data_IF_440602533735
#
_entry.id   IF_440602533735
#
_cell.length_a   1.000
_cell.length_b   1.000
_cell.length_c   1.000
_cell.angle_alpha   90.00
_cell.angle_beta   90.00
_cell.angle_gamma   90.00
#
_symmetry.space_group_name_H-M   'P 1'
#
loop_
_entity.id
_entity.type
_entity.pdbx_description
1 polymer ?
#
# COMPACT_ATOMS: atom_id res chain seq x y z
N UNK A 1 10.81 -11.76 2.39
CA UNK A 1 10.63 -12.54 1.18
C UNK A 1 9.34 -11.88 0.70
N UNK A 2 8.92 -11.03 -0.52
CA UNK A 2 7.75 -10.98 -0.90
C UNK A 2 7.07 -12.53 -1.50
N UNK A 3 5.64 -12.85 -0.50
CA UNK A 3 4.97 -13.90 -1.09
C UNK A 3 3.72 -13.20 -2.30
N UNK A 4 3.26 -12.31 -2.15
CA UNK A 4 1.93 -12.37 -2.45
C UNK A 4 1.94 -10.08 -3.09
N UNK A 5 1.55 -9.97 -4.17
CA UNK A 5 1.41 -8.80 -4.34
C UNK A 5 0.03 -8.77 -5.57
N UNK A 6 -1.04 -7.84 -5.16
CA UNK A 6 -2.13 -8.29 -5.44
C UNK A 6 -2.59 -6.73 -5.53
N UNK A 7 -3.92 -6.14 -6.40
CA UNK A 7 -4.46 -5.14 -6.46
C UNK A 7 -5.78 -5.07 -6.84
N UNK A 8 -7.28 -4.85 -6.12
CA UNK A 8 -8.38 -4.90 -6.60
C UNK A 8 -8.92 -3.64 -6.47
N UNK A 9 -9.81 -3.72 -7.94
CA UNK A 9 -10.72 -2.28 -7.96
C UNK A 9 -12.07 -2.40 -6.89
N UNK A 10 -12.27 -1.43 -5.60
CA UNK A 10 -13.36 -1.33 -4.77
C UNK A 10 -13.93 -0.28 -5.24
N UNK A 11 -15.20 0.24 -4.00
CA UNK A 11 -15.81 0.69 -4.56
C UNK A 11 -16.04 1.98 -3.60
N UNK A 12 -16.13 3.15 -4.29
CA UNK A 12 -15.78 4.70 -3.68
C UNK A 12 -17.02 5.25 -2.38
N UNK A 13 -17.41 3.97 -1.91
CA UNK A 13 -18.26 3.71 -0.88
C UNK A 13 -17.38 3.11 0.65
N UNK A 14 -16.03 3.08 0.04
CA UNK A 14 -15.10 2.45 1.37
C UNK A 14 -14.08 3.54 1.81
N UNK A 15 -15.17 4.11 2.84
CA UNK A 15 -14.12 5.20 2.82
C UNK A 15 -12.62 4.72 3.88
N UNK A 16 -11.92 5.67 3.91
CA UNK A 16 -10.86 5.29 5.05
C UNK A 16 -11.44 5.39 6.37
N UNK A 17 -12.29 5.70 6.88
CA UNK A 17 -12.82 5.05 8.18
C UNK A 17 -13.50 3.68 8.23
N UNK A 18 -14.30 3.52 7.48
CA UNK A 18 -14.84 1.85 6.88
C UNK A 18 -13.52 0.68 6.81
N UNK A 19 -12.46 1.38 5.87
CA UNK A 19 -11.34 0.55 5.68
C UNK A 19 -10.33 0.08 6.72
N UNK A 20 -10.22 1.45 8.00
CA UNK A 20 -9.39 1.20 9.10
C UNK A 20 -10.73 0.56 10.36
N UNK A 21 -11.55 0.80 10.07
CA UNK A 21 -12.36 -0.21 11.27
C UNK A 21 -12.56 -1.60 11.01
N UNK A 22 -12.85 -2.12 9.45
CA UNK A 22 -12.68 -3.77 9.14
C UNK A 22 -10.98 -4.10 9.69
N UNK A 23 -9.97 -3.27 8.93
CA UNK A 23 -8.82 -3.35 9.71
C UNK A 23 -8.78 -3.55 10.96
N UNK A 24 -9.07 -2.82 11.83
CA UNK A 24 -8.94 -3.09 13.55
C UNK A 24 -9.74 -3.97 13.73
N UNK A 25 -10.99 -4.18 13.18
CA UNK A 25 -11.76 -5.27 13.20
C UNK A 25 -11.36 -6.83 13.28
N UNK A 26 -10.71 -7.04 11.94
CA UNK A 26 -9.80 -8.05 11.80
C UNK A 26 -8.51 -8.78 12.42
N UNK A 27 -7.77 -7.67 12.80
CA UNK A 27 -6.74 -7.85 14.36
C UNK A 27 -7.73 -7.87 15.39
N UNK A 28 -8.43 -7.41 15.57
CA UNK A 28 -9.11 -7.88 17.20
C UNK A 28 -9.99 -9.34 17.02
N UNK A 29 -10.40 -9.39 16.39
CA UNK A 29 -11.27 -10.63 16.18
C UNK A 29 -10.68 -11.67 15.57
N UNK A 30 -9.24 -11.78 15.51
CA UNK A 30 -8.36 -12.69 15.43
C UNK A 30 -7.92 -13.94 16.13
N UNK A 31 -8.34 -15.55 16.23
CA UNK A 31 -7.55 -16.51 16.73
C UNK A 31 -5.90 -16.15 16.68
N UNK A 32 -5.41 -15.65 16.17
CA UNK A 32 -3.83 -15.77 15.86
C UNK A 32 -3.21 -14.21 16.24
N UNK A 33 -4.02 -13.23 16.67
CA UNK A 33 -3.53 -12.03 17.46
C UNK A 33 -3.69 -11.35 18.72
N UNK A 34 -3.13 -10.89 19.13
CA UNK A 34 -3.52 -10.73 20.75
C UNK A 34 -3.30 -8.91 20.97
N UNK A 35 -4.40 -8.00 20.26
CA UNK A 35 -5.03 -7.12 20.44
C UNK A 35 -6.32 -6.72 21.75
N UNK A 36 -5.93 -5.58 22.70
CA UNK A 36 -7.17 -5.62 23.15
C UNK A 36 -7.91 -4.45 22.21
N UNK A 37 -9.53 -4.33 22.67
CA UNK A 37 -10.12 -3.63 21.69
C UNK A 37 -9.66 -1.95 21.65
N UNK A 38 -9.48 -1.38 20.88
CA UNK A 38 -8.96 -0.30 19.92
C UNK A 38 -9.54 0.32 19.37
N UNK A 39 -9.13 2.07 19.16
CA UNK A 39 -10.30 2.37 17.91
C UNK A 39 -9.59 3.36 17.27
N UNK A 40 -9.12 3.90 16.35
CA UNK A 40 -8.53 4.80 15.33
C UNK A 40 -8.59 5.97 15.64
N UNK A 41 -8.08 7.17 15.56
CA UNK A 41 -8.52 8.61 16.40
C UNK A 41 -8.44 9.34 14.66
N UNK A 42 -8.35 8.78 14.00
CA UNK A 42 -8.23 9.60 13.18
C UNK A 42 -6.75 10.47 12.57
N UNK A 43 -6.06 10.05 13.19
CA UNK A 43 -4.61 10.92 13.31
C UNK A 43 -4.02 9.99 11.93
N UNK A 44 -2.89 11.24 11.70
CA UNK A 44 -2.57 10.67 10.09
C UNK A 44 -1.12 9.47 10.14
N UNK A 45 -0.86 9.69 11.75
CA UNK A 45 0.17 8.27 11.96
C UNK A 45 -0.38 7.88 13.02
N UNK A 46 -1.11 6.19 13.04
CA UNK A 46 -1.60 5.80 14.28
C UNK A 46 -0.85 4.65 14.65
N UNK A 47 -0.03 4.38 16.07
CA UNK A 47 -0.08 2.61 16.25
C UNK A 47 -0.61 2.30 17.10
N UNK A 48 -0.92 0.92 17.36
CA UNK A 48 -1.44 0.13 17.82
C UNK A 48 -0.08 -1.44 18.69
N UNK A 49 -0.16 -1.29 19.96
CA UNK A 49 1.08 -2.83 19.94
C UNK A 49 0.35 -3.62 20.87
N UNK A 50 0.28 -4.96 20.17
CA UNK A 50 -0.30 -6.10 20.85
C UNK A 50 0.50 -6.60 21.68
N UNK A 51 -0.08 -7.44 22.79
CA UNK A 51 0.38 -8.38 23.74
C UNK A 51 1.56 -9.23 23.18
N UNK A 52 1.52 -9.38 22.11
CA UNK A 52 2.66 -10.24 22.12
C UNK A 52 3.66 -9.48 20.52
N UNK A 53 3.62 -8.49 20.78
CA UNK A 53 4.53 -7.28 19.76
C UNK A 53 4.27 -7.59 18.59
N UNK A 54 2.61 -7.56 18.59
CA UNK A 54 2.22 -7.83 17.08
C UNK A 54 2.25 -6.02 16.89
N UNK A 55 2.69 -5.10 15.57
CA UNK A 55 2.34 -3.98 15.31
C UNK A 55 1.37 -3.52 14.19
N UNK A 56 0.08 -2.59 14.87
CA UNK A 56 -0.39 -2.40 13.58
C UNK A 56 -0.30 -0.96 13.76
N UNK A 57 -0.44 -0.77 12.30
CA UNK A 57 0.18 0.86 12.14
C UNK A 57 -0.68 1.31 10.74
N UNK A 58 -1.27 2.49 11.38
CA UNK A 58 -2.19 3.61 10.05
C UNK A 58 -1.23 4.89 9.53
N UNK A 59 -1.22 4.85 8.17
CA UNK A 59 -0.54 6.20 7.19
C UNK A 59 -1.26 6.54 6.76
N UNK A 60 -2.02 8.10 6.58
CA UNK A 60 -2.47 8.81 6.24
C UNK A 60 -2.02 9.63 5.19
N UNK A 61 -1.84 9.69 3.43
CA UNK A 61 -1.08 10.59 3.04
C UNK A 61 -2.55 11.25 2.53
N UNK A 62 -2.67 12.43 2.67
CA UNK A 62 -3.52 12.95 2.02
C UNK A 62 -3.31 13.57 0.73
N UNK A 63 -2.25 13.71 0.49
CA UNK A 63 -1.53 14.54 -1.09
C UNK A 63 -1.86 13.17 -2.10
N UNK A 64 -1.36 11.99 -1.41
CA UNK A 64 -1.66 10.84 -2.81
C UNK A 64 -2.82 10.48 -2.64
N UNK A 65 -4.04 11.07 -1.84
CA UNK A 65 -4.75 10.17 -1.94
C UNK A 65 -5.24 8.76 -1.12
N UNK A 66 -4.36 8.54 -1.04
CA UNK A 66 -3.73 7.27 -0.07
C UNK A 66 -4.14 6.90 1.33
N UNK A 67 -4.45 5.89 2.27
CA UNK A 67 -4.30 5.18 3.60
C UNK A 67 -3.68 4.01 3.34
N UNK A 68 -2.84 3.70 4.44
CA UNK A 68 -2.37 2.66 4.22
C UNK A 68 -1.80 1.99 5.13
N UNK A 69 -2.33 0.47 5.74
CA UNK A 69 -2.34 -0.06 7.38
C UNK A 69 -0.81 -0.93 6.85
N UNK A 70 -0.28 -0.76 7.76
CA UNK A 70 1.58 -1.93 8.14
C UNK A 70 0.90 -2.40 9.23
N UNK A 71 0.94 -4.05 8.89
CA UNK A 71 0.64 -4.97 9.70
C UNK A 71 2.07 -5.82 10.09
N UNK A 72 2.49 -5.87 11.41
CA UNK A 72 3.71 -7.07 11.39
C UNK A 72 3.00 -7.64 12.69
N UNK A 73 3.76 -9.55 12.18
CA UNK A 73 3.46 -10.07 13.90
C UNK A 73 4.95 -11.07 13.34
N UNK A 74 4.98 -11.86 14.33
CA UNK A 74 5.45 -13.09 14.67
C UNK A 74 5.02 -14.25 14.70
N UNK A 75 5.67 -15.39 14.63
CA UNK A 75 4.50 -16.17 14.76
C UNK A 75 5.81 -17.17 15.35
N UNK A 76 4.93 -18.58 16.07
CA UNK A 76 5.76 -18.96 17.42
C UNK A 76 7.04 -19.68 16.85
N UNK A 77 7.48 -19.68 15.75
CA UNK A 77 8.68 -20.17 15.44
C UNK A 77 9.87 -19.11 14.68
N UNK A 78 9.64 -17.84 15.52
CA UNK A 78 9.83 -16.86 15.16
C UNK A 78 10.27 -15.58 13.84
N UNK A 79 9.44 -16.09 12.88
CA UNK A 79 8.84 -15.92 11.71
C UNK A 79 8.18 -14.78 11.27
N UNK A 80 8.83 -13.64 11.27
CA UNK A 80 8.22 -12.63 10.87
C UNK A 80 7.31 -12.02 9.50
N UNK A 81 5.85 -11.86 9.92
CA UNK A 81 5.19 -11.72 8.86
C UNK A 81 4.84 -9.95 8.60
N UNK A 82 4.62 -9.82 7.52
CA UNK A 82 4.84 -8.33 7.05
C UNK A 82 3.44 -8.57 6.46
N UNK A 83 2.40 -7.77 6.35
CA UNK A 83 0.74 -7.19 5.45
C UNK A 83 1.04 -5.96 5.73
N UNK A 84 1.14 -5.06 4.28
CA UNK A 84 1.10 -3.99 3.59
C UNK A 84 -0.61 -3.78 3.08
N UNK A 85 -1.42 -3.20 3.32
CA UNK A 85 -2.75 -2.64 2.76
C UNK A 85 -2.73 -1.42 2.28
N UNK A 86 -2.67 -0.52 1.04
CA UNK A 86 -2.99 0.32 0.62
C UNK A 86 -4.03 0.71 0.06
N UNK A 87 -5.06 1.43 0.63
CA UNK A 87 -6.33 1.98 -0.03
C UNK A 87 -5.90 3.24 -0.77
N UNK A 88 -6.11 3.62 -2.24
CA UNK A 88 -5.76 4.30 -2.84
C UNK A 88 -7.48 4.84 -3.33
N UNK A 89 -8.01 5.49 -2.30
CA UNK A 89 -8.91 6.45 -2.38
C UNK A 89 -9.40 7.09 -3.44
N UNK A 90 -8.27 8.01 -3.84
CA UNK A 90 -8.44 8.35 -5.13
C UNK A 90 -8.80 7.96 -6.19
N UNK A 91 -8.46 6.69 -6.98
CA UNK A 91 -8.44 5.70 -8.08
C UNK A 91 -9.34 4.48 -7.84
N UNK A 92 -9.76 4.25 -5.97
CA UNK A 92 -10.50 3.43 -5.73
C UNK A 92 -9.86 2.03 -6.50
N UNK A 93 -9.13 2.17 -5.64
CA UNK A 93 -8.07 0.60 -5.78
C UNK A 93 -7.44 0.39 -4.18
N UNK A 94 -7.95 -0.89 -3.98
CA UNK A 94 -6.90 -1.83 -3.21
C UNK A 94 -5.93 -2.18 -3.37
N UNK A 95 -4.25 -2.12 -2.81
CA UNK A 95 -3.17 -3.02 -2.99
C UNK A 95 -3.06 -3.81 -1.91
N UNK A 96 -2.43 -4.85 -1.65
CA UNK A 96 -1.74 -5.54 -0.74
C UNK A 96 -0.69 -6.21 -0.92
N UNK A 97 0.17 -6.60 -0.01
CA UNK A 97 1.46 -7.40 -0.28
C UNK A 97 1.76 -7.73 0.86
N UNK A 98 2.09 -9.13 1.22
CA UNK A 98 2.37 -10.01 1.80
C UNK A 98 4.09 -10.17 1.78
N UNK A 99 4.53 -10.48 3.26
CA UNK A 99 5.71 -10.53 3.24
C UNK A 99 6.36 -11.49 4.25
N UNK A 100 7.05 -12.19 3.97
CA UNK A 100 7.79 -13.03 4.99
C UNK A 100 9.23 -13.04 4.94
N UNK A 101 9.68 -13.15 6.56
CA UNK A 101 11.01 -13.01 6.90
C UNK A 101 11.36 -14.06 7.97
N UNK A 102 12.25 -14.53 7.68
CA UNK A 102 12.99 -15.70 8.34
C UNK A 102 14.24 -15.85 9.09
N UNK A 103 14.15 -15.90 10.07
CA UNK A 103 15.75 -16.16 10.83
C UNK A 103 16.41 -17.12 9.96
N UNK A 104 17.97 -16.49 10.65
CA UNK A 104 18.99 -17.16 9.69
C UNK A 104 19.15 -18.73 10.30
N UNK A 105 18.26 -18.93 11.91
CA UNK A 105 18.59 -20.03 12.42
C UNK A 105 17.57 -21.07 12.15
N UNK A 106 16.52 -20.70 11.06
CA UNK A 106 15.37 -22.04 10.79
C UNK A 106 15.77 -22.95 9.85
N UNK A 107 15.83 -23.77 9.87
CA UNK A 107 15.91 -25.46 9.23
C UNK A 107 15.34 -25.55 7.30
N UNK A 108 13.82 -24.81 8.09
CA UNK A 108 12.67 -25.07 7.30
C UNK A 108 11.85 -23.68 7.89
N UNK A 109 11.23 -23.60 6.25
CA UNK A 109 10.11 -22.34 6.02
C UNK A 109 9.04 -22.92 5.44
N UNK A 110 8.10 -23.42 5.94
CA UNK A 110 6.73 -23.93 5.50
C UNK A 110 6.32 -22.84 3.71
N UNK A 111 6.48 -23.49 2.86
CA UNK A 111 6.21 -22.64 1.59
C UNK A 111 4.75 -22.42 1.48
N UNK A 112 3.87 -22.94 1.66
CA UNK A 112 2.58 -22.73 2.16
C UNK A 112 2.10 -21.46 2.75
N UNK A 113 1.17 -20.38 2.38
CA UNK A 113 0.85 -19.29 3.48
C UNK A 113 -0.87 -18.95 2.77
N UNK A 114 -1.53 -18.21 3.66
CA UNK A 114 -2.58 -17.90 3.39
C UNK A 114 -2.87 -16.68 3.26
N UNK A 115 -3.50 -15.66 2.47
CA UNK A 115 -3.94 -14.61 1.91
C UNK A 115 -4.73 -13.81 3.01
N UNK A 116 -4.31 -12.70 3.49
CA UNK A 116 -4.85 -11.41 4.62
C UNK A 116 -6.45 -11.78 4.74
N UNK A 117 -7.31 -12.19 6.25
CA UNK A 117 -8.56 -12.34 6.36
C UNK A 117 -9.20 -10.78 5.99
N UNK A 118 -8.49 -9.85 6.23
CA UNK A 118 -9.00 -8.35 5.46
C UNK A 118 -9.66 -8.67 4.33
N UNK A 119 -8.88 -8.96 3.42
CA UNK A 119 -9.20 -8.79 1.39
C UNK A 119 -10.55 -9.42 1.25
N UNK A 120 -10.33 -10.88 2.67
CA UNK A 120 -11.55 -11.82 2.07
C UNK A 120 -12.89 -10.41 2.92
N UNK A 121 -12.84 -10.13 4.30
CA UNK A 121 -13.90 -9.41 4.64
C UNK A 121 -14.45 -7.75 3.64
N UNK A 122 -13.15 -7.54 2.83
CA UNK A 122 -13.47 -6.38 2.17
C UNK A 122 -14.12 -6.59 1.33
N UNK A 123 -14.09 -8.34 0.20
CA UNK A 123 -14.85 -8.54 -1.13
C UNK A 123 -16.62 -8.85 -0.28
N UNK A 124 -16.28 -9.66 0.83
CA UNK A 124 -17.64 -9.97 1.67
C UNK A 124 -18.82 -8.61 2.05
N UNK A 125 -18.37 -7.49 2.21
CA UNK A 125 -18.96 -6.65 2.76
C UNK A 125 -19.25 -6.03 1.27
N UNK A 126 -19.06 -6.05 0.12
CA UNK A 126 -19.56 -5.47 -1.06
C UNK A 126 -19.03 -4.70 -1.33
N UNK A 127 -17.75 -4.18 -1.09
CA UNK A 127 -16.87 -3.15 -1.35
C UNK A 127 -15.77 -3.43 -2.68
N UNK A 128 -16.05 -4.53 -3.09
CA UNK A 128 -14.93 -5.17 -3.98
C UNK A 128 -15.72 -4.62 -5.43
N UNK A 129 -15.03 -3.90 -6.52
CA UNK A 129 -16.23 -3.62 -7.80
C UNK A 129 -15.85 -4.88 -9.15
N UNK A 130 -16.77 -5.01 -10.19
CA UNK A 130 -16.21 -5.50 -11.30
C UNK A 130 -14.76 -4.66 -11.92
N UNK A 131 -14.24 -5.93 -12.19
CA UNK A 131 -13.26 -5.89 -13.54
C UNK A 131 -13.33 -5.93 -14.94
N UNK A 132 -13.72 -4.90 -15.50
CA UNK A 132 -14.61 -4.99 -16.91
C UNK A 132 -15.64 -5.81 -16.60
N UNK A 133 -16.32 -6.11 -16.15
CA UNK A 133 -17.76 -6.96 -15.79
C UNK A 133 -17.29 -8.32 -15.37
N UNK A 134 -16.37 -8.65 -14.95
CA UNK A 134 -16.08 -9.75 -14.08
C UNK A 134 -16.00 -9.28 -12.42
N UNK A 135 -17.25 -10.20 -11.89
CA UNK A 135 -17.10 -10.10 -10.59
C UNK A 135 -16.17 -10.39 -9.84
N UNK A 136 -15.15 -9.58 -8.87
CA UNK A 136 -14.58 -9.94 -7.81
C UNK A 136 -14.83 -10.90 -7.00
N UNK A 137 -14.53 -11.76 -6.42
CA UNK A 137 -15.12 -13.24 -5.34
C UNK A 137 -14.65 -14.19 -5.28
N UNK A 138 -14.24 -14.20 -3.76
CA UNK A 138 -13.72 -15.92 -3.43
C UNK A 138 -14.52 -17.06 -4.44
N UNK A 139 -15.31 -17.19 -4.88
CA UNK A 139 -15.84 -18.04 -5.26
C UNK A 139 -15.51 -18.18 -6.95
N UNK A 140 -15.53 -19.64 -7.74
CA UNK A 140 -15.30 -19.54 -9.01
C UNK A 140 -17.05 -19.23 -9.70
N UNK A 141 -16.58 -18.15 -10.96
CA UNK A 141 -17.58 -18.01 -12.34
C UNK A 141 -17.93 -19.13 -12.89
N UNK A 142 -18.98 -19.45 -12.98
CA UNK A 142 -19.51 -20.97 -13.82
C UNK A 142 -19.92 -20.11 -15.02
N UNK A 143 -19.08 -20.97 -16.35
CA UNK A 143 -19.33 -20.36 -18.20
C UNK A 143 -20.41 -21.51 -18.08
N UNK A 144 -21.53 -20.82 -18.71
CA UNK A 144 -22.98 -21.51 -19.66
C UNK A 144 -22.50 -21.45 -21.13
N UNK A 145 -23.24 -22.08 -21.99
CA UNK A 145 -22.98 -21.78 -22.95
C UNK A 145 -23.30 -20.53 -23.99
N UNK A 146 -24.24 -19.72 -23.13
CA UNK A 146 -24.65 -18.47 -23.33
C UNK A 146 -23.26 -17.30 -22.85
N UNK A 147 -22.50 -17.61 -22.70
CA UNK A 147 -21.41 -16.55 -21.79
C UNK A 147 -20.04 -16.93 -22.97
N UNK A 148 -20.61 -18.23 -23.80
CA UNK A 148 -19.00 -18.35 -24.79
C UNK A 148 -18.74 -17.16 -25.49
N UNK A 149 -19.59 -16.11 -25.46
CA UNK A 149 -19.02 -15.35 -26.47
C UNK A 149 -17.60 -14.51 -25.92
N UNK A 150 -18.37 -14.58 -24.80
CA UNK A 150 -17.76 -13.60 -23.46
C UNK A 150 -16.07 -14.31 -23.59
N UNK A 151 -16.33 -15.58 -23.44
CA UNK A 151 -15.14 -16.11 -22.86
C UNK A 151 -14.38 -16.54 -24.05
N UNK A 152 -14.96 -16.21 -25.62
CA UNK A 152 -13.94 -16.43 -26.79
C UNK A 152 -13.15 -15.01 -27.28
N UNK A 153 -13.59 -14.07 -26.49
CA UNK A 153 -12.69 -12.54 -26.48
C UNK A 153 -11.84 -12.37 -25.41
N UNK A 154 -12.21 -13.72 -24.47
CA UNK A 154 -10.79 -13.32 -23.51
C UNK A 154 -9.44 -13.61 -24.26
N UNK A 155 -10.02 -15.69 -24.26
CA UNK A 155 -9.05 -16.27 -25.14
C UNK A 155 -8.11 -15.90 -26.01
N UNK A 156 -9.30 -15.17 -26.84
CA UNK A 156 -8.40 -14.11 -28.28
C UNK A 156 -8.05 -13.00 -27.98
N UNK A 157 -7.73 -12.20 -26.93
CA UNK A 157 -7.35 -11.35 -26.39
C UNK A 157 -7.68 -10.24 -26.78
N UNK A 158 -9.32 -9.97 -27.02
CA UNK A 158 -10.01 -8.71 -27.66
C UNK A 158 -10.52 -7.85 -26.63
N UNK A 159 -10.18 -8.66 -24.98
CA UNK A 159 -10.59 -7.92 -23.78
C UNK A 159 -9.41 -8.62 -23.07
N UNK A 160 -8.33 -7.24 -22.90
CA UNK A 160 -7.89 -7.48 -21.37
C UNK A 160 -8.09 -7.02 -20.37
N UNK A 161 -8.30 -8.27 -19.16
CA UNK A 161 -8.88 -7.94 -17.82
C UNK A 161 -7.27 -6.98 -17.16
N UNK A 162 -7.66 -6.49 -15.76
CA UNK A 162 -6.59 -5.48 -15.13
C UNK A 162 -6.10 -6.66 -14.17
N UNK A 163 -7.24 -7.77 -13.73
CA UNK A 163 -6.75 -9.08 -12.73
C UNK A 163 -6.53 -10.06 -13.53
N UNK A 164 -5.48 -11.26 -13.03
CA UNK A 164 -5.44 -12.20 -14.03
C UNK A 164 -7.11 -13.24 -14.00
N UNK A 165 -6.64 -14.22 -14.83
CA UNK A 165 -7.92 -15.02 -14.97
C UNK A 165 -7.93 -16.30 -15.06
N UNK A 166 -7.75 -17.42 -13.98
CA UNK A 166 -7.48 -18.60 -14.12
C UNK A 166 -8.76 -19.14 -15.05
N UNK A 167 -8.22 -19.99 -16.16
CA UNK A 167 -9.52 -20.27 -16.95
C UNK A 167 -9.65 -22.20 -16.38
N UNK A 168 -10.52 -22.63 -16.52
CA UNK A 168 -10.50 -24.23 -16.17
C UNK A 168 -11.40 -25.03 -17.17
N UNK A 169 -11.08 -25.91 -17.94
CA UNK A 169 -11.91 -26.45 -18.94
C UNK A 169 -12.10 -27.62 -18.64
N UNK A 170 -13.56 -28.38 -18.67
CA UNK A 170 -14.00 -29.41 -18.03
C UNK A 170 -13.03 -30.44 -18.90
N UNK A 171 -12.80 -32.19 -18.26
CA UNK A 171 -12.40 -33.36 -18.46
C UNK A 171 -13.55 -33.90 -19.63
N UNK A 172 -13.04 -35.01 -20.21
CA UNK A 172 -14.15 -35.77 -20.50
C UNK A 172 -15.54 -36.22 -19.99
N UNK A 173 -15.23 -36.84 -18.30
CA UNK A 173 -16.04 -36.82 -17.70
C UNK A 173 -17.31 -35.01 -17.52
N UNK A 174 -16.75 -34.30 -17.43
CA UNK A 174 -17.70 -33.18 -17.00
C UNK A 174 -17.17 -32.43 -16.08
N UNK A 175 -16.25 -32.76 -15.57
CA UNK A 175 -15.14 -32.52 -14.31
C UNK A 175 -14.20 -31.86 -14.41
N UNK A 176 -14.04 -30.86 -13.30
CA UNK A 176 -12.45 -30.70 -13.52
C UNK A 176 -11.57 -31.16 -13.01
N UNK A 177 -10.28 -30.88 -13.21
CA UNK A 177 -9.22 -31.70 -13.11
C UNK A 177 -8.66 -31.48 -11.42
N UNK A 178 -8.83 -29.87 -11.10
CA UNK A 178 -8.66 -29.61 -9.76
C UNK A 178 -10.19 -29.19 -9.37
N UNK A 179 -10.54 -29.03 -8.05
CA UNK A 179 -11.95 -27.94 -7.84
C UNK A 179 -11.85 -26.89 -7.83
N UNK A 180 -12.65 -26.43 -8.54
CA UNK A 180 -12.61 -24.50 -8.69
C UNK A 180 -12.33 -23.93 -7.56
N UNK A 181 -13.65 -24.64 -7.14
CA UNK A 181 -13.95 -23.75 -5.53
C UNK A 181 -12.38 -23.98 -4.55
N UNK A 182 -11.60 -24.58 -4.43
CA UNK A 182 -10.27 -24.71 -3.42
C UNK A 182 -9.25 -23.37 -4.53
N UNK A 183 -9.41 -23.57 -5.23
CA UNK A 183 -8.23 -22.55 -6.38
C UNK A 183 -9.09 -21.06 -6.20
N UNK A 184 -10.33 -20.95 -6.16
CA UNK A 184 -11.22 -19.50 -6.10
C UNK A 184 -10.86 -19.06 -4.60
N UNK A 185 -11.21 -19.67 -3.27
CA UNK A 185 -10.92 -19.93 -2.11
C UNK A 185 -9.70 -19.05 -2.16
N UNK A 186 -8.32 -19.97 -2.19
CA UNK A 186 -7.09 -19.73 -2.31
C UNK A 186 -6.36 -18.48 -3.01
N UNK A 187 -7.14 -18.12 -3.84
CA UNK A 187 -6.50 -16.85 -4.92
C UNK A 187 -7.71 -15.70 -4.67
N UNK A 188 -8.59 -15.69 -3.18
CA UNK A 188 -9.86 -14.65 -2.97
C UNK A 188 -9.82 -13.41 -3.17
N UNK A 189 -10.30 -13.67 -4.70
CA UNK A 189 -10.28 -12.59 -5.56
C UNK A 189 -8.97 -11.59 -6.08
N UNK A 190 -7.85 -11.76 -5.22
CA UNK A 190 -6.57 -11.75 -6.75
C UNK A 190 -6.47 -11.74 -7.68
N UNK A 191 -7.67 -13.25 -8.51
CA UNK A 191 -8.05 -13.63 -10.05
C UNK A 191 -8.58 -14.21 -9.93
N UNK A 192 -9.59 -13.79 -10.96
CA UNK A 192 -10.58 -14.40 -11.57
C UNK A 192 -10.83 -16.20 -11.79
N UNK A 193 -11.46 -16.87 -11.17
CA UNK A 193 -11.52 -18.21 -11.44
C UNK A 193 -13.10 -18.46 -11.91
N UNK A 194 -12.38 -19.22 -13.00
CA UNK A 194 -13.32 -19.40 -14.23
C UNK A 194 -13.54 -20.88 -14.37
N UNK A 195 -14.90 -21.63 -14.84
CA UNK A 195 -14.53 -22.71 -15.19
C UNK A 195 -15.82 -23.32 -15.61
N UNK A 196 -15.71 -24.07 -16.64
CA UNK A 196 -16.86 -24.40 -17.78
C UNK A 196 -17.91 -25.79 -16.97
N UNK A 197 -19.33 -25.54 -17.13
CA UNK A 197 -20.02 -26.07 -16.66
C UNK A 197 -20.16 -27.75 -17.28
N UNK A 198 -19.87 -27.67 -18.55
CA UNK A 198 -19.91 -28.67 -19.50
C UNK A 198 -19.03 -28.76 -20.25
N UNK A 199 -18.93 -29.70 -21.07
CA UNK A 199 -18.15 -29.74 -22.66
C UNK A 199 -18.44 -29.72 -23.89
N UNK A 200 -20.01 -29.24 -23.55
CA UNK A 200 -20.30 -28.37 -24.91
C UNK A 200 -20.20 -26.87 -24.89
N UNK A 201 -19.67 -26.41 -23.83
CA UNK A 201 -18.73 -24.82 -24.07
C UNK A 201 -17.42 -25.31 -24.05
N UNK A 202 -16.40 -26.02 -24.10
CA UNK A 202 -15.41 -26.50 -25.01
C UNK A 202 -15.26 -26.47 -26.17
N UNK A 203 -16.54 -27.07 -27.04
CA UNK A 203 -16.81 -27.32 -28.15
C UNK A 203 -17.14 -26.00 -28.83
N UNK A 204 -18.42 -25.48 -28.23
CA UNK A 204 -18.79 -23.94 -28.62
C UNK A 204 -17.59 -23.20 -28.53
N UNK A 205 -16.70 -23.05 -27.88
CA UNK A 205 -15.28 -22.42 -27.60
C UNK A 205 -14.36 -22.82 -28.33
N UNK A 206 -14.41 -23.59 -29.30
CA UNK A 206 -13.16 -24.35 -30.37
C UNK A 206 -13.77 -23.57 -31.58
N UNK A 207 -15.11 -23.55 -31.84
CA UNK A 207 -15.11 -23.04 -33.41
C UNK A 207 -15.42 -21.35 -33.20
N UNK A 208 -15.46 -20.80 -31.87
CA UNK A 208 -15.29 -19.37 -31.97
C UNK A 208 -14.15 -18.78 -31.92
N UNK A 209 -12.92 -19.93 -31.33
CA UNK A 209 -11.98 -19.43 -30.86
C UNK A 209 -10.78 -19.58 -32.12
N UNK A 210 -10.82 -20.90 -33.30
CA UNK A 210 -10.17 -21.39 -34.09
C UNK A 210 -9.19 -22.39 -33.34
N UNK A 211 -9.79 -23.03 -32.53
CA UNK A 211 -9.63 -24.05 -31.35
C UNK A 211 -8.09 -23.33 -30.50
N UNK A 212 -7.89 -22.12 -30.18
CA UNK A 212 -6.83 -21.96 -29.33
C UNK A 212 -7.70 -21.80 -27.61
N UNK A 213 -8.84 -22.15 -27.32
CA UNK A 213 -9.06 -22.56 -26.01
C UNK A 213 -8.33 -23.09 -25.53
N UNK A 214 -8.58 -23.54 -24.08
CA UNK A 214 -8.19 -24.43 -23.35
C UNK A 214 -8.97 -25.42 -23.79
N UNK A 215 -8.87 -26.83 -23.50
CA UNK A 215 -9.80 -28.21 -23.73
C UNK A 215 -9.63 -29.37 -23.26
N UNK A 216 -9.86 -30.12 -22.55
CA UNK A 216 -9.71 -31.34 -21.95
C UNK A 216 -8.71 -31.35 -20.54
N UNK A 217 -9.20 -30.61 -19.85
CA UNK A 217 -8.81 -30.80 -18.60
C UNK A 217 -8.12 -29.72 -18.77
N UNK A 218 -7.29 -29.26 -19.28
CA UNK A 218 -6.61 -27.89 -19.88
C UNK A 218 -7.17 -26.75 -18.77
N UNK A 219 -5.62 -25.97 -17.79
CA UNK A 219 -5.97 -24.64 -17.17
C UNK A 219 -5.40 -24.06 -18.01
N UNK A 220 -5.43 -22.57 -18.41
CA UNK A 220 -4.79 -21.64 -18.64
C UNK A 220 -5.29 -20.22 -17.99
N UNK A 221 -4.07 -19.62 -17.19
CA UNK A 221 -3.98 -18.63 -16.86
C UNK A 221 -3.77 -17.35 -17.77
N UNK A 222 -4.30 -16.03 -17.80
CA UNK A 222 -5.05 -14.97 -18.69
C UNK A 222 -3.51 -13.66 -17.76
N UNK A 223 -3.20 -13.44 -18.09
CA UNK A 223 -2.07 -12.05 -17.00
C UNK A 223 -2.55 -11.05 -18.19
N UNK A 224 -2.89 -9.84 -17.70
CA UNK A 224 -2.55 -8.66 -18.73
C UNK A 224 -1.77 -8.90 -19.78
N UNK A 225 -0.38 -9.09 -19.45
CA UNK A 225 0.76 -9.00 -20.41
C UNK A 225 1.19 -10.49 -20.48
N UNK A 226 0.42 -11.14 -20.60
CA UNK A 226 1.08 -12.84 -21.00
C UNK A 226 -0.24 -14.17 -20.85
N UNK A 227 0.07 -15.06 -21.21
CA UNK A 227 -0.76 -16.41 -20.87
C UNK A 227 -0.01 -17.45 -20.01
N UNK A 228 -0.26 -18.44 -19.59
CA UNK A 228 0.77 -19.80 -19.19
C UNK A 228 -0.47 -20.69 -19.01
N UNK A 229 -0.58 -21.50 -19.80
CA UNK A 229 -1.23 -22.86 -19.75
C UNK A 229 -0.71 -23.72 -19.05
N UNK A 230 -1.64 -24.92 -18.64
CA UNK A 230 -0.99 -26.16 -17.67
C UNK A 230 -2.11 -27.04 -18.67
N UNK A 231 -1.26 -28.23 -19.20
CA UNK A 231 -1.72 -29.22 -19.58
C UNK A 231 -2.17 -30.61 -18.14
N UNK A 232 -3.15 -31.05 -18.43
CA UNK A 232 -3.69 -32.09 -17.56
C UNK A 232 -2.68 -33.18 -17.03
N UNK A 233 -1.48 -33.15 -17.66
CA UNK A 233 -0.03 -34.47 -17.77
C UNK A 233 0.45 -33.42 -16.94
N UNK A 234 0.93 -32.31 -16.47
CA UNK A 234 1.88 -31.48 -15.90
C UNK A 234 1.42 -31.20 -14.27
N UNK A 235 0.31 -31.70 -14.11
CA UNK A 235 -0.46 -31.47 -12.89
C UNK A 235 -0.58 -32.63 -12.11
N UNK A 236 0.70 -33.10 -11.21
CA UNK A 236 0.79 -34.25 -10.49
C UNK A 236 0.82 -34.25 -9.01
N UNK A 237 0.35 -35.58 -8.71
CA UNK A 237 0.64 -35.33 -7.06
C UNK A 237 -0.96 -35.05 -6.37
N UNK A 238 -0.87 -35.09 -5.35
CA UNK A 238 -2.53 -35.25 -4.49
C UNK A 238 -3.29 -33.98 -5.29
N UNK A 239 -4.75 -34.09 -4.81
CA UNK A 239 -5.31 -32.68 -4.97
C UNK A 239 -4.68 -31.16 -4.78
N UNK A 240 -4.61 -31.22 -3.45
CA UNK A 240 -3.55 -30.13 -2.89
C UNK A 240 -2.53 -29.55 -3.67
N UNK A 241 -2.04 -30.35 -3.72
CA UNK A 241 -0.94 -30.27 -4.71
C UNK A 241 -0.97 -29.62 -6.11
N UNK A 242 -1.58 -30.09 -6.79
CA UNK A 242 -2.39 -29.14 -7.85
C UNK A 242 -2.95 -28.10 -7.40
N UNK A 243 -3.84 -27.85 -6.75
CA UNK A 243 -4.46 -26.18 -6.57
C UNK A 243 -3.35 -25.47 -6.32
N UNK A 244 -2.73 -25.71 -5.29
CA UNK A 244 -1.21 -24.79 -5.05
C UNK A 244 0.10 -24.76 -5.98
N UNK A 245 -0.14 -25.58 -7.08
CA UNK A 245 1.12 -25.32 -8.21
C UNK A 245 0.69 -24.01 -9.04
N UNK A 246 -0.97 -24.13 -9.30
CA UNK A 246 -2.03 -22.77 -9.88
C UNK A 246 -1.88 -21.64 -9.72
N UNK A 247 -2.36 -21.59 -8.14
CA UNK A 247 -2.01 -20.72 -7.13
C UNK A 247 -1.05 -19.68 -6.86
N UNK A 248 0.03 -20.89 -6.84
CA UNK A 248 1.66 -19.85 -6.33
C UNK A 248 2.13 -20.14 -7.85
N UNK A 249 1.78 -20.53 -9.26
CA UNK A 249 1.98 -19.91 -10.31
C UNK A 249 1.49 -18.59 -10.83
N UNK A 250 0.03 -18.01 -9.84
CA UNK A 250 -0.26 -16.58 -10.52
C UNK A 250 0.33 -15.40 -9.30
N UNK A 251 0.52 -16.29 -8.40
CA UNK A 251 1.28 -15.10 -7.10
C UNK A 251 3.05 -14.85 -7.70
N UNK A 252 3.53 -16.04 -8.06
CA UNK A 252 4.85 -15.94 -8.74
C UNK A 252 4.89 -14.85 -9.78
N UNK A 253 4.15 -14.63 -10.98
CA UNK A 253 3.59 -14.45 -11.66
C UNK A 253 3.92 -12.76 -11.41
N UNK A 254 2.62 -12.17 -10.60
CA UNK A 254 2.33 -11.24 -9.58
C UNK A 254 3.67 -10.48 -8.89
N UNK A 255 4.10 -11.15 -8.43
CA UNK A 255 5.39 -10.75 -7.48
C UNK A 255 6.33 -10.50 -8.25
N UNK A 256 7.05 -11.25 -9.52
CA UNK A 256 8.17 -10.59 -10.77
C UNK A 256 7.74 -9.20 -11.61
N UNK A 257 6.25 -8.44 -10.93
CA UNK A 257 5.78 -7.24 -11.72
C UNK A 257 6.14 -6.18 -10.45
N UNK A 258 6.72 -5.04 -11.07
CA UNK A 258 7.35 -3.94 -9.79
C UNK A 258 6.07 -3.36 -9.92
N UNK A 259 6.55 -3.19 -8.10
CA UNK A 259 5.22 -2.49 -7.38
C UNK A 259 5.16 -1.17 -7.88
N UNK A 260 4.18 -0.28 -7.84
CA UNK A 260 4.63 1.18 -8.08
C UNK A 260 4.68 1.78 -6.69
N UNK A 261 5.31 2.57 -6.71
CA UNK A 261 5.90 3.67 -5.17
C UNK A 261 4.37 3.69 -4.23
N UNK A 262 3.60 4.11 -4.96
CA UNK A 262 2.39 5.00 -4.69
C UNK A 262 1.77 3.66 -3.99
N UNK A 263 2.10 1.70 -3.69
CA UNK A 263 1.47 1.29 -3.45
C UNK A 263 3.03 0.56 -2.64
N UNK A 264 3.55 1.46 -2.10
CA UNK A 264 4.79 0.87 -0.94
C UNK A 264 4.81 1.47 -0.08
N UNK A 265 4.23 0.74 1.37
CA UNK A 265 4.37 1.75 2.43
C UNK A 265 5.94 2.30 2.82
N UNK A 266 6.97 1.70 2.68
CA UNK A 266 8.04 2.21 2.38
C UNK A 266 8.70 3.55 1.58
N UNK A 267 7.88 3.43 0.55
CA UNK A 267 8.19 4.61 -0.29
C UNK A 267 7.28 5.65 0.34
N UNK A 268 6.13 5.72 0.34
CA UNK A 268 5.07 6.50 1.23
C UNK A 268 5.65 7.05 2.46
N UNK A 269 6.56 6.32 2.99
CA UNK A 269 6.81 6.92 4.23
C UNK A 269 8.23 7.79 4.20
N UNK A 270 9.16 7.16 2.64
CA UNK A 270 9.80 7.94 2.74
C UNK A 270 9.89 9.18 1.91
N UNK A 271 8.83 9.03 1.12
CA UNK A 271 8.30 10.64 0.24
C UNK A 271 7.76 11.77 1.50
N UNK A 272 7.07 11.34 2.07
CA UNK A 272 6.60 11.69 3.33
C UNK A 272 7.66 12.37 4.19
N UNK A 273 8.57 11.50 4.81
CA UNK A 273 9.73 12.07 5.44
C UNK A 273 10.82 12.88 4.84
N UNK A 274 11.12 12.77 3.36
CA UNK A 274 11.80 13.79 2.45
C UNK A 274 10.88 15.15 2.44
N UNK A 275 9.88 15.06 2.04
CA UNK A 275 9.26 16.35 2.02
C UNK A 275 9.07 17.06 3.57
N UNK A 276 8.85 16.40 4.96
CA UNK A 276 9.18 16.99 6.21
C UNK A 276 10.61 17.71 6.71
N UNK A 277 11.79 17.11 5.81
CA UNK A 277 12.76 17.10 5.43
C UNK A 277 13.25 18.39 4.89
N UNK A 278 12.36 18.51 3.70
CA UNK A 278 12.61 19.45 2.83
C UNK A 278 11.80 21.22 3.46
N UNK A 279 10.84 20.88 4.30
CA UNK A 279 9.86 21.86 4.68
C UNK A 279 10.87 22.51 6.13
N UNK A 280 11.45 21.35 6.87
CA UNK A 280 12.28 21.82 7.58
C UNK A 280 13.38 22.24 7.32
N UNK A 281 14.07 22.10 6.54
CA UNK A 281 15.37 22.82 5.36
C UNK A 281 15.05 24.46 5.71
N UNK A 282 13.80 24.44 5.03
CA UNK A 282 13.23 25.83 4.05
C UNK A 282 12.87 26.88 5.32
N UNK A 283 12.12 25.98 6.37
CA UNK A 283 11.90 27.36 7.68
C UNK A 283 12.93 27.38 8.39
N UNK A 284 14.50 26.56 8.39
CA UNK A 284 15.89 26.89 8.83
C UNK A 284 16.38 28.08 7.86
N UNK A 285 16.51 27.85 6.72
CA UNK A 285 16.80 28.98 5.80
C UNK A 285 16.47 30.40 5.71
N UNK A 286 14.89 30.00 6.18
CA UNK A 286 14.00 31.83 6.00
C UNK A 286 14.51 32.23 7.77
N UNK A 287 14.38 31.13 8.75
CA UNK A 287 14.91 31.77 10.27
C UNK A 287 16.39 32.50 10.00
N UNK A 288 17.23 31.91 9.20
CA UNK A 288 18.59 32.16 9.10
C UNK A 288 18.47 33.74 8.52
N UNK A 289 17.84 33.67 7.10
CA UNK A 289 17.75 34.93 6.26
C UNK A 289 16.69 35.86 7.56
N UNK A 290 15.98 35.78 8.42
CA UNK A 290 15.58 36.97 9.16
C UNK A 290 16.59 36.67 10.67
N UNK A 291 17.21 36.03 10.81
CA UNK A 291 18.48 36.72 12.06
C UNK A 291 19.32 37.53 11.48
N UNK A 292 19.58 37.34 9.65
CA UNK A 292 20.44 38.50 9.19
C UNK A 292 20.23 39.57 9.18
N UNK A 293 18.72 39.64 9.02
CA UNK A 293 18.24 41.22 8.57
C UNK A 293 17.82 41.84 10.31
N UNK A 294 17.87 40.74 10.98
CA UNK A 294 17.67 41.44 12.65
C UNK A 294 19.29 41.65 12.94
N UNK A 295 19.88 40.83 12.78
CA UNK A 295 21.38 41.35 12.98
C UNK A 295 21.81 42.70 12.38
N UNK A 296 21.63 43.00 10.95
CA UNK A 296 21.81 44.37 10.42
C UNK A 296 20.85 45.32 10.97
N UNK A 297 19.62 44.99 11.15
CA UNK A 297 19.17 45.81 11.72
C UNK A 297 19.34 46.20 13.32
N UNK A 298 19.55 45.32 14.00
CA UNK A 298 20.69 45.69 15.29
C UNK A 298 21.75 46.99 15.50
N UNK A 299 22.78 45.94 14.34
CA UNK A 299 23.53 46.87 14.00
C UNK A 299 24.24 48.32 13.66
N UNK A 300 23.05 48.61 13.01
CA UNK A 300 22.19 50.20 12.41
C UNK A 300 21.77 50.90 13.56
N UNK A 301 21.06 50.14 14.90
CA UNK A 301 20.53 50.90 15.73
C UNK A 301 21.96 50.94 16.75
N UNK A 302 23.16 50.15 16.89
CA UNK A 302 23.82 50.21 17.71
C UNK A 302 25.16 51.85 17.11
N UNK A 303 24.89 51.89 15.99
CA UNK A 303 25.45 52.56 15.07
C UNK A 303 25.12 54.40 15.73
N UNK A 304 23.83 54.15 14.73
CA UNK A 304 23.04 54.99 16.00
C UNK A 304 23.11 55.58 17.27
N UNK A 305 22.73 54.71 17.97
CA UNK A 305 23.21 54.91 19.85
C UNK A 305 24.65 55.54 20.08
N UNK A 306 25.52 55.16 19.29
CA UNK A 306 26.78 55.54 19.21
C UNK A 306 27.22 56.94 18.93
N UNK A 307 26.87 57.13 17.84
CA UNK A 307 26.13 58.41 17.13
C UNK A 307 25.75 59.88 17.84
N UNK A 308 24.63 58.85 18.58
CA UNK A 308 23.95 59.74 19.99
C UNK A 308 25.25 59.94 21.05
N UNK A 309 25.58 58.89 21.53
CA UNK A 309 26.26 58.94 22.52
C UNK A 309 28.03 60.11 22.96
N UNK A 310 27.87 59.84 21.15
CA UNK A 310 29.37 61.27 20.66
C UNK A 310 28.96 62.43 20.97
N UNK A 311 27.97 62.61 20.41
CA UNK A 311 27.02 64.08 20.34
C UNK A 311 26.95 64.64 21.91
N UNK A 312 26.41 63.66 22.80
CA UNK A 312 25.99 63.89 24.26
C UNK A 312 27.66 64.34 25.10
N UNK A 313 28.22 63.39 24.81
CA UNK A 313 29.36 63.56 25.46
C UNK A 313 30.42 64.68 24.87
N UNK A 314 29.98 65.21 23.50
CA UNK A 314 30.72 66.37 22.84
C UNK A 314 30.04 67.83 23.74
N UNK A 315 28.71 67.46 23.84
CA UNK A 315 27.75 68.66 24.49
C UNK A 315 28.45 68.86 26.06
N UNK A 316 28.12 67.43 26.46
CA UNK A 316 29.17 67.42 28.06
C UNK A 316 30.33 68.03 27.98
N UNK A 317 31.60 67.82 26.98
CA UNK A 317 32.69 68.44 27.32
C UNK A 317 32.38 69.77 27.22
N UNK A 318 32.13 70.16 26.27
CA UNK A 318 31.58 71.58 25.71
C UNK A 318 31.17 72.36 26.96
N UNK A 319 30.21 71.79 27.32
CA UNK A 319 29.43 72.41 28.75
C UNK A 319 30.52 72.34 30.41
N UNK A 320 31.06 71.64 30.23
CA UNK A 320 31.87 71.53 30.80
C UNK A 320 33.07 72.62 30.86
N UNK A 321 33.48 72.76 29.94
CA UNK A 321 35.01 73.40 29.55
C UNK A 321 34.08 74.93 30.10
N UNK A 322 33.32 75.20 29.33
CA UNK A 322 32.29 76.28 29.55
C UNK A 322 32.13 76.84 31.27
N UNK A 323 31.98 75.78 31.78
CA UNK A 323 31.91 75.65 33.74
C UNK A 323 33.03 76.33 34.04
N UNK A 324 34.29 75.52 33.73
CA UNK A 324 35.44 75.65 34.22
C UNK A 324 35.91 77.09 34.21
N UNK A 325 35.90 77.89 32.97
CA UNK A 325 36.23 79.10 32.61
C UNK A 325 35.36 80.46 33.31
N UNK A 326 34.09 79.96 33.51
CA UNK A 326 33.11 80.99 34.62
C UNK A 326 33.90 80.64 35.65
N UNK A 327 33.89 79.44 36.55
CA UNK A 327 34.56 78.92 37.54
C UNK A 327 35.60 79.84 37.92
N UNK A 328 36.82 79.59 36.76
CA UNK A 328 38.17 80.64 36.92
C UNK A 328 38.01 81.66 36.83
N UNK A 329 37.02 81.99 36.26
CA UNK A 329 36.57 83.85 36.17
C UNK A 329 35.87 84.68 37.40
N UNK A 330 35.91 83.52 38.83
CA UNK A 330 35.04 83.56 39.74
C UNK A 330 36.12 84.24 40.67
N UNK A 331 37.52 82.25 40.70
CA UNK A 331 37.96 83.00 40.99
C UNK A 331 39.10 83.92 41.00
N UNK A 332 39.32 84.83 40.27
CA UNK A 332 39.87 85.25 39.98
C UNK A 332 39.12 87.06 39.85
N UNK A 333 38.25 87.04 40.36
CA UNK A 333 37.20 88.92 41.59
C UNK A 333 37.08 88.77 42.87
N UNK A 334 37.92 87.28 43.39
CA UNK A 334 38.63 87.50 45.35
C UNK A 334 39.43 88.07 44.91
#
# INVERSE_FOLDING_TARGET
MLLCSARIPVSGELTVDSFVALAVEWVTNSRNYCFDPFVWDGSPDYTCIGKNQEVFQVGLFDEQSVCAIHFKAVDNREISWTTDFILDYGNCILAFQLYRDAPEDIDYVHPVFSLPFLVKKIISAGYAVSDKGLEVTDKPILIYEKDTDNMAKIILRKTIYNMPIVYMSCESDGHCIVNPYMVAEKLNGVAHVIFETSRSVSFSLRDKTDGKNPYAGAIEIFYPNGNRKFLPAQLSGTHSHKVYAIVNTVFQHLNQLRVEDRFSWSQLQSNKLRKQLSATIQKKEQDSQEYKLLEHAYEDILTEKDSQIKRLSDQLFSANNTITQLEAQLSAVE
#
